data_IF_527242156747
#
_entry.id   IF_527242156747
#
_cell.length_a   1.000
_cell.length_b   1.000
_cell.length_c   1.000
_cell.angle_alpha   90.00
_cell.angle_beta   90.00
_cell.angle_gamma   90.00
#
_symmetry.space_group_name_H-M   'P 1'
#
loop_
_entity.id
_entity.type
_entity.pdbx_description
1 polymer ?
#
# COMPACT_ATOMS: atom_id res chain seq x y z
N UNK A 1 16.42 23.12 16.34
CA UNK A 1 15.54 23.12 16.16
C UNK A 1 14.99 22.37 17.24
N UNK A 2 13.13 23.30 17.74
CA UNK A 2 12.70 22.49 19.13
C UNK A 2 11.76 21.70 18.85
N UNK A 3 11.40 21.58 17.33
CA UNK A 3 10.29 20.58 16.75
C UNK A 3 11.05 19.16 16.33
N UNK A 4 10.20 18.14 16.41
CA UNK A 4 10.92 16.87 15.91
C UNK A 4 11.02 16.79 14.27
N UNK A 5 11.91 16.44 14.08
CA UNK A 5 12.14 16.14 12.31
C UNK A 5 12.71 15.14 12.32
N UNK A 6 11.76 14.84 10.59
CA UNK A 6 12.49 14.18 9.99
C UNK A 6 13.48 13.79 8.60
N UNK A 7 14.54 13.53 8.41
CA UNK A 7 15.46 14.06 7.88
C UNK A 7 15.59 12.72 6.40
N UNK A 8 15.67 13.06 5.24
CA UNK A 8 15.61 12.06 4.21
C UNK A 8 17.27 12.11 3.43
N UNK A 9 17.95 10.92 3.43
CA UNK A 9 19.05 11.43 2.72
C UNK A 9 19.00 10.12 1.63
N UNK A 10 20.13 10.25 0.79
CA UNK A 10 21.00 9.56 0.39
C UNK A 10 22.37 9.09 -0.28
N UNK A 11 22.95 7.87 -0.06
CA UNK A 11 24.41 7.98 0.43
C UNK A 11 24.18 6.30 -0.15
N UNK A 12 25.28 6.80 -1.03
CA UNK A 12 26.04 4.98 -1.67
C UNK A 12 24.77 4.18 -2.36
N UNK A 13 24.21 4.71 -3.04
CA UNK A 13 22.54 4.43 -3.67
C UNK A 13 21.65 3.80 -2.08
N UNK A 14 21.64 4.62 -1.30
CA UNK A 14 20.97 3.66 -0.35
C UNK A 14 19.96 5.18 -0.05
N UNK A 15 18.48 4.85 0.50
CA UNK A 15 17.84 5.92 1.00
C UNK A 15 17.75 5.85 2.66
N UNK A 16 17.93 6.86 3.13
CA UNK A 16 18.11 6.53 4.77
C UNK A 16 17.07 7.56 4.70
N UNK A 17 16.09 6.99 5.96
CA UNK A 17 15.13 7.38 6.67
C UNK A 17 15.36 8.00 8.61
N UNK A 18 15.98 9.08 8.44
CA UNK A 18 15.96 9.18 9.98
C UNK A 18 15.03 10.32 10.65
N UNK A 19 14.88 9.99 12.17
CA UNK A 19 14.20 10.78 12.98
C UNK A 19 14.77 11.50 14.23
N UNK A 20 14.49 12.47 14.22
CA UNK A 20 14.71 13.34 15.85
C UNK A 20 13.83 13.95 16.20
N UNK A 21 13.20 13.67 17.38
CA UNK A 21 13.09 14.14 18.93
C UNK A 21 14.07 15.39 19.12
N UNK A 22 13.06 16.44 19.75
CA UNK A 22 14.02 17.54 20.51
C UNK A 22 14.58 17.38 21.77
N UNK A 23 14.24 16.32 22.74
CA UNK A 23 14.66 15.83 23.93
C UNK A 23 16.25 14.17 23.26
N UNK A 24 16.51 14.33 21.89
CA UNK A 24 17.07 13.18 21.41
C UNK A 24 18.53 13.86 20.81
N UNK A 25 19.72 13.28 21.42
CA UNK A 25 20.85 13.86 21.32
C UNK A 25 21.28 13.56 19.84
N UNK A 26 21.05 12.20 18.91
CA UNK A 26 21.27 12.11 17.36
C UNK A 26 19.91 11.35 16.73
N UNK A 27 20.02 11.60 15.41
CA UNK A 27 18.93 11.05 15.47
C UNK A 27 19.05 9.44 14.72
N UNK A 28 17.80 8.98 14.86
CA UNK A 28 17.53 7.14 14.62
C UNK A 28 17.14 6.82 13.76
N UNK A 29 17.99 6.03 13.06
CA UNK A 29 17.28 5.05 11.79
C UNK A 29 16.38 4.45 11.66
N UNK A 30 15.26 4.69 10.56
CA UNK A 30 13.96 4.11 10.62
C UNK A 30 13.80 2.96 9.39
N UNK A 31 14.33 3.47 8.58
CA UNK A 31 14.38 2.86 7.03
C UNK A 31 15.60 3.09 6.03
N UNK A 32 15.70 1.85 5.44
CA UNK A 32 16.90 2.34 4.35
C UNK A 32 16.24 0.75 3.54
N UNK A 33 16.14 1.96 1.79
CA UNK A 33 16.23 0.95 0.96
C UNK A 33 16.62 1.80 -0.15
N UNK A 34 17.11 0.64 -0.72
CA UNK A 34 17.57 0.85 -2.11
C UNK A 34 16.91 2.00 -2.78
N UNK A 35 17.78 2.86 -3.56
CA UNK A 35 17.43 4.15 -4.63
C UNK A 35 16.02 3.31 -5.91
N UNK A 36 16.74 2.19 -6.36
CA UNK A 36 16.64 1.40 -7.39
C UNK A 36 15.18 0.73 -6.59
N UNK A 37 14.68 1.01 -5.68
CA UNK A 37 13.63 0.09 -5.15
C UNK A 37 12.61 0.77 -5.63
N UNK A 38 12.88 2.49 -4.97
CA UNK A 38 12.04 3.34 -5.01
C UNK A 38 11.14 3.81 -6.01
N UNK A 39 12.58 3.80 -7.36
CA UNK A 39 11.93 4.22 -8.74
C UNK A 39 11.63 2.84 -9.52
N UNK A 40 11.46 2.37 -9.35
CA UNK A 40 11.02 1.15 -10.16
C UNK A 40 9.03 1.42 -10.66
N UNK A 41 9.28 1.75 -12.06
CA UNK A 41 8.05 2.36 -12.88
C UNK A 41 6.78 1.56 -12.27
N UNK A 42 6.71 0.49 -11.66
CA UNK A 42 5.35 -0.27 -11.05
C UNK A 42 5.46 0.55 -9.40
N UNK A 43 4.01 0.68 -9.06
CA UNK A 43 4.03 1.03 -7.97
C UNK A 43 4.54 0.86 -6.96
N UNK A 44 5.55 0.80 -6.54
CA UNK A 44 6.76 0.08 -6.01
C UNK A 44 6.53 -0.51 -4.37
N UNK A 45 5.83 -1.34 -4.16
CA UNK A 45 5.78 -1.66 -2.49
C UNK A 45 6.93 -0.79 -2.03
N UNK A 46 8.28 -0.70 -2.34
CA UNK A 46 8.82 -0.02 -1.53
C UNK A 46 8.34 1.68 -1.16
N UNK A 47 8.32 2.21 -2.28
CA UNK A 47 7.17 3.61 -2.18
C UNK A 47 6.23 3.58 -1.48
N UNK A 48 5.42 2.89 -1.55
CA UNK A 48 4.06 2.77 -0.25
C UNK A 48 4.65 2.86 0.88
N UNK A 49 5.49 1.61 1.16
CA UNK A 49 5.88 1.30 2.81
C UNK A 49 6.67 2.91 3.10
N UNK A 50 7.48 3.51 2.24
CA UNK A 50 7.98 5.02 2.04
C UNK A 50 7.18 5.73 3.03
N UNK A 51 6.26 5.62 2.03
CA UNK A 51 4.59 7.10 2.53
C UNK A 51 4.21 6.57 3.48
N UNK A 52 3.62 5.68 3.63
CA UNK A 52 2.77 5.12 5.15
C UNK A 52 4.01 5.51 6.16
N UNK A 53 5.13 4.83 6.19
CA UNK A 53 5.66 5.27 7.18
C UNK A 53 6.16 6.43 7.98
N UNK A 54 6.53 7.33 6.70
CA UNK A 54 6.39 8.57 7.12
C UNK A 54 5.70 9.88 7.64
N UNK A 55 4.30 9.13 6.78
CA UNK A 55 2.93 9.52 7.15
C UNK A 55 2.52 8.96 8.97
N UNK A 56 2.79 8.13 9.48
CA UNK A 56 3.08 7.62 10.58
C UNK A 56 3.47 8.16 11.36
N UNK A 57 4.98 8.25 11.01
CA UNK A 57 5.54 9.50 12.02
C UNK A 57 5.06 10.94 12.23
N UNK A 58 4.63 11.42 11.30
CA UNK A 58 3.78 12.56 11.37
C UNK A 58 2.82 12.90 12.37
N UNK A 59 1.68 11.46 12.10
CA UNK A 59 0.28 11.43 12.97
C UNK A 59 0.80 11.49 14.18
N UNK A 60 2.02 10.60 14.92
CA UNK A 60 2.38 10.67 15.73
C UNK A 60 3.02 11.81 16.54
N UNK A 61 3.71 12.52 16.15
CA UNK A 61 3.52 13.80 16.11
C UNK A 61 2.82 14.95 16.05
N UNK A 62 1.73 14.87 14.79
CA UNK A 62 0.91 16.24 15.18
C UNK A 62 -0.31 15.34 15.35
N UNK A 63 -0.30 14.62 15.95
CA UNK A 63 -2.13 14.25 16.14
C UNK A 63 -3.18 14.80 16.01
N UNK A 64 -3.17 16.49 16.66
CA UNK A 64 -4.07 17.28 16.13
C UNK A 64 -4.47 17.52 14.62
N UNK A 65 -3.14 17.13 13.55
CA UNK A 65 -3.79 17.62 12.16
C UNK A 65 -3.72 16.53 11.75
N UNK A 66 -3.30 15.26 12.79
CA UNK A 66 -4.00 13.87 11.31
C UNK A 66 -4.84 13.07 12.15
N UNK A 67 -5.87 13.95 13.28
CA UNK A 67 -7.30 12.93 13.56
C UNK A 67 -7.98 12.67 12.26
N UNK A 68 -7.98 10.85 12.79
CA UNK A 68 -8.50 9.91 11.86
C UNK A 68 -7.08 9.20 11.17
N UNK A 69 -6.06 9.27 11.21
CA UNK A 69 -4.77 8.87 10.46
C UNK A 69 -4.80 7.51 11.64
N UNK A 70 -5.07 6.09 10.99
CA UNK A 70 -4.51 5.31 11.59
C UNK A 70 -5.91 4.55 12.13
N UNK A 71 -7.00 5.10 12.26
CA UNK A 71 -8.21 5.21 12.55
C UNK A 71 -9.38 4.62 11.85
N UNK A 72 -9.29 3.30 11.48
CA UNK A 72 -10.87 3.62 10.45
C UNK A 72 -12.05 3.81 10.57
N UNK A 73 -11.84 4.98 10.52
CA UNK A 73 -12.82 6.27 10.56
C UNK A 73 -14.21 5.92 9.26
N UNK A 74 -15.09 4.72 9.77
CA UNK A 74 -15.76 4.91 9.00
C UNK A 74 -16.58 6.17 8.94
N UNK A 75 -17.08 6.14 7.61
CA UNK A 75 -18.36 7.20 7.62
C UNK A 75 -17.63 8.70 7.03
N UNK A 76 -17.45 8.62 5.82
CA UNK A 76 -17.24 10.27 5.12
C UNK A 76 -16.95 9.90 3.62
N UNK A 77 -17.73 9.75 2.53
CA UNK A 77 -17.72 9.94 1.32
C UNK A 77 -16.33 10.92 0.94
N UNK A 78 -15.17 9.99 0.27
CA UNK A 78 -14.89 10.34 -0.65
C UNK A 78 -13.66 8.99 -0.73
N UNK A 79 -13.29 8.35 -2.39
CA UNK A 79 -12.80 6.80 -2.14
C UNK A 79 -11.55 6.42 -1.95
N UNK A 80 -11.52 6.38 -0.61
CA UNK A 80 -10.38 5.33 -0.80
C UNK A 80 -10.61 3.52 -1.05
N UNK A 81 -9.88 3.55 -1.99
CA UNK A 81 -9.85 2.35 -3.00
C UNK A 81 -10.92 0.82 -2.62
N UNK A 82 -11.59 0.95 -2.78
CA UNK A 82 -12.70 -0.14 -2.39
C UNK A 82 -11.79 -1.80 -3.08
N UNK A 83 -11.62 -2.40 -1.82
CA UNK A 83 -10.63 -3.90 -2.15
C UNK A 83 -11.53 -4.61 -3.26
N UNK A 84 -12.96 -4.25 -3.40
CA UNK A 84 -13.11 -4.73 -4.89
C UNK A 84 -12.93 -3.89 -6.47
N UNK A 85 -12.45 -2.50 -6.08
CA UNK A 85 -12.36 -1.62 -7.03
C UNK A 85 -10.38 -1.86 -7.25
N UNK A 86 -9.44 -2.64 -6.33
CA UNK A 86 -8.63 -3.01 -6.45
C UNK A 86 -8.11 -4.36 -6.85
N UNK A 87 -9.13 -5.00 -7.01
CA UNK A 87 -9.49 -6.20 -7.07
C UNK A 87 -9.75 -6.53 -8.53
N UNK A 88 -10.51 -5.14 -9.56
CA UNK A 88 -10.82 -5.18 -10.78
C UNK A 88 -9.93 -4.47 -11.87
N UNK A 89 -8.98 -3.61 -10.88
CA UNK A 89 -7.57 -3.10 -11.36
C UNK A 89 -6.68 -4.12 -11.35
N UNK A 90 -5.77 -5.18 -11.07
CA UNK A 90 -5.81 -5.73 -10.81
C UNK A 90 -5.82 -7.46 -11.23
N UNK A 91 -6.89 -7.53 -12.04
CA UNK A 91 -7.50 -8.30 -12.66
C UNK A 91 -7.37 -7.87 -14.37
N UNK A 92 -8.20 -6.49 -14.50
CA UNK A 92 -7.80 -5.59 -15.78
C UNK A 92 -6.24 -5.65 -16.37
N UNK A 93 -5.34 -5.30 -15.37
CA UNK A 93 -3.92 -5.61 -15.29
C UNK A 93 -3.41 -6.79 -15.88
N UNK A 94 -3.84 -7.53 -15.07
CA UNK A 94 -3.48 -9.17 -15.39
C UNK A 94 -3.80 -9.54 -16.97
N UNK A 95 -5.23 -9.01 -17.17
CA UNK A 95 -5.83 -9.36 -18.74
C UNK A 95 -4.48 -8.60 -19.67
N UNK A 96 -4.63 -7.65 -19.40
CA UNK A 96 -4.21 -7.24 -20.30
C UNK A 96 -2.32 -7.23 -20.73
N UNK A 97 -1.84 -7.93 -19.39
CA UNK A 97 -0.23 -7.87 -19.54
C UNK A 97 -0.33 -9.65 -19.33
N UNK A 98 -1.34 -10.36 -19.80
CA UNK A 98 -1.17 -11.62 -19.91
C UNK A 98 -0.17 -12.61 -18.67
N UNK A 99 -0.62 -11.72 -17.59
CA UNK A 99 0.32 -12.54 -16.32
C UNK A 99 -0.61 -13.44 -15.14
N UNK A 100 -0.15 -14.34 -14.71
CA UNK A 100 -0.28 -14.84 -13.23
C UNK A 100 0.07 -13.75 -11.97
N UNK A 101 1.28 -12.93 -12.46
CA UNK A 101 1.38 -12.79 -11.23
C UNK A 101 0.56 -12.04 -9.85
N UNK A 102 -0.54 -11.40 -10.10
CA UNK A 102 -1.47 -10.75 -8.83
C UNK A 102 -2.57 -11.82 -8.65
N UNK A 103 -2.61 -12.67 -9.27
CA UNK A 103 -3.86 -14.49 -8.56
C UNK A 103 -4.14 -14.16 -7.46
N UNK A 104 -2.89 -14.33 -6.71
CA UNK A 104 -3.14 -14.50 -5.12
C UNK A 104 -3.90 -13.40 -4.38
N UNK A 105 -3.34 -12.14 -4.94
CA UNK A 105 -3.92 -10.98 -4.33
C UNK A 105 -4.84 -10.68 -4.57
N UNK A 106 -5.64 -10.84 -5.89
CA UNK A 106 -6.63 -10.37 -6.25
C UNK A 106 -8.09 -11.81 -5.22
N UNK A 107 -7.32 -12.78 -5.26
CA UNK A 107 -7.92 -13.82 -4.39
C UNK A 107 -8.31 -13.09 -2.87
N UNK A 108 -7.10 -12.62 -2.54
CA UNK A 108 -7.33 -12.01 -1.12
C UNK A 108 -8.56 -10.84 -0.84
N UNK A 109 -8.24 -10.18 -1.80
CA UNK A 109 -8.96 -8.24 -1.63
C UNK A 109 -10.50 -8.77 -2.40
N UNK A 110 -11.07 -9.86 -3.06
CA UNK A 110 -12.33 -10.49 -3.25
C UNK A 110 -12.80 -10.60 -1.91
N UNK A 111 -11.98 -11.79 -1.25
CA UNK A 111 -12.45 -12.24 -0.23
C UNK A 111 -12.38 -11.39 1.33
N UNK A 112 -11.71 -10.46 1.14
CA UNK A 112 -11.91 -9.40 1.95
C UNK A 112 -13.24 -8.68 1.72
N UNK A 113 -13.53 -8.25 0.17
CA UNK A 113 -14.54 -7.22 -0.28
C UNK A 113 -15.95 -8.37 -0.16
N UNK A 114 -15.81 -9.36 -0.21
CA UNK A 114 -17.36 -10.55 -0.26
C UNK A 114 -17.59 -10.39 1.13
N UNK A 115 -17.00 -10.05 2.28
CA UNK A 115 -17.50 -10.32 4.05
C UNK A 115 -17.77 -8.74 3.93
N UNK A 116 -17.80 -8.10 3.36
CA UNK A 116 -18.76 -6.66 3.20
C UNK A 116 -19.61 -6.43 2.12
N UNK A 117 -19.92 -6.96 1.04
CA UNK A 117 -20.72 -6.29 -0.13
C UNK A 117 -21.25 -7.92 -0.70
N UNK A 118 -22.50 -8.28 -0.73
CA UNK A 118 -23.08 -9.45 -0.99
C UNK A 118 -22.85 -9.74 -2.67
N UNK A 119 -22.89 -7.98 -3.39
CA UNK A 119 -22.35 -8.35 -4.99
C UNK A 119 -21.18 -8.58 -5.69
N UNK A 120 -20.43 -8.45 -4.29
CA UNK A 120 -18.97 -9.08 -4.65
C UNK A 120 -18.64 -10.50 -4.14
N UNK A 121 -19.14 -11.24 -3.44
CA UNK A 121 -19.89 -12.66 -2.84
C UNK A 121 -19.83 -13.50 -3.94
N UNK A 122 -20.78 -12.83 -4.64
CA UNK A 122 -21.82 -13.06 -6.15
C UNK A 122 -20.55 -13.64 -7.19
N UNK A 123 -19.94 -12.47 -7.18
CA UNK A 123 -18.85 -12.57 -8.11
C UNK A 123 -17.86 -12.95 -7.86
N UNK A 124 -17.25 -13.37 -6.65
CA UNK A 124 -16.50 -14.28 -6.43
C UNK A 124 -16.86 -15.69 -6.72
N UNK A 125 -17.92 -16.04 -6.31
CA UNK A 125 -18.62 -17.08 -6.51
C UNK A 125 -18.88 -17.95 -7.85
N UNK A 126 -19.36 -16.76 -9.06
CA UNK A 126 -20.20 -17.04 -10.18
C UNK A 126 -19.08 -16.86 -11.07
N UNK A 127 -18.36 -15.92 -11.31
CA UNK A 127 -17.21 -15.10 -11.98
C UNK A 127 -15.59 -15.31 -11.94
N UNK A 128 -15.63 -15.27 -10.49
CA UNK A 128 -13.97 -15.22 -10.30
C UNK A 128 -13.11 -16.87 -10.47
N UNK A 129 -13.90 -17.32 -10.16
CA UNK A 129 -12.96 -19.16 -10.46
C UNK A 129 -12.60 -18.99 -12.07
N UNK A 130 -13.60 -18.85 -13.08
CA UNK A 130 -13.13 -18.50 -14.25
C UNK A 130 -12.36 -17.82 -15.02
N UNK A 131 -12.34 -16.22 -14.35
CA UNK A 131 -11.49 -15.46 -14.87
C UNK A 131 -9.82 -16.17 -14.03
N UNK A 132 -9.62 -16.86 -12.94
CA UNK A 132 -8.60 -17.23 -12.06
C UNK A 132 -7.75 -18.69 -13.23
N UNK A 133 -8.81 -18.97 -13.28
CA UNK A 133 -8.11 -20.00 -14.22
C UNK A 133 -7.33 -19.63 -15.50
N UNK A 134 -8.59 -18.58 -15.89
CA UNK A 134 -7.58 -18.02 -17.08
C UNK A 134 -6.39 -17.41 -16.95
N UNK A 135 -6.30 -16.23 -15.66
CA UNK A 135 -5.13 -15.96 -15.32
C UNK A 135 -4.09 -16.40 -15.35
N UNK A 136 -4.27 -18.09 -14.02
CA UNK A 136 -3.14 -18.95 -13.83
C UNK A 136 -2.54 -19.71 -15.20
N UNK A 137 -3.58 -19.73 -15.83
CA UNK A 137 -3.03 -20.12 -17.69
C UNK A 137 -2.05 -19.28 -18.25
N UNK A 138 -1.96 -18.18 -17.91
CA UNK A 138 -0.93 -16.85 -18.07
C UNK A 138 0.45 -17.39 -17.72
N UNK A 139 0.57 -18.12 -16.69
CA UNK A 139 1.90 -18.53 -16.02
C UNK A 139 2.62 -19.88 -16.38
N UNK A 140 2.15 -20.34 -16.82
CA UNK A 140 2.07 -21.88 -17.54
C UNK A 140 2.61 -21.30 -18.95
#
# INVERSE_FOLDING_TARGET
MNEPYLAIYVKDGVLYFTKKLPKESEPREILEIGVDEVILDEFSEAAKKLGTTVLGILSLWHKDAFHGWGISSQAGEDEAEDDFYIANRLISESVSKKTAVHVQSIDLLLHQAASKNEDVKMFLEESWSIIRERLVSYGN
#
